data_IF_925899331299
#
_entry.id   IF_925899331299
#
_cell.length_a   1.000
_cell.length_b   1.000
_cell.length_c   1.000
_cell.angle_alpha   90.00
_cell.angle_beta   90.00
_cell.angle_gamma   90.00
#
_symmetry.space_group_name_H-M   'P 1'
#
loop_
_entity.id
_entity.type
_entity.pdbx_description
1 polymer ?
#
# COMPACT_ATOMS: atom_id res chain seq x y z
N UNK A 1 25.63 -6.07 -25.58
CA UNK A 1 25.25 -6.38 -24.33
C UNK A 1 25.07 -4.64 -24.08
N UNK A 2 24.15 -3.40 -24.32
CA UNK A 2 24.44 -2.61 -24.13
C UNK A 2 24.32 -2.33 -22.64
N UNK A 3 25.17 -1.69 -21.50
CA UNK A 3 24.90 -1.46 -20.21
C UNK A 3 24.60 0.07 -20.09
N UNK A 4 22.94 0.27 -19.86
CA UNK A 4 22.49 1.59 -20.02
C UNK A 4 21.60 2.59 -20.16
N UNK A 5 20.52 1.48 -20.56
CA UNK A 5 19.25 2.19 -20.51
C UNK A 5 19.06 2.98 -19.40
N UNK A 6 18.95 4.00 -19.62
CA UNK A 6 18.13 4.56 -18.33
C UNK A 6 16.39 4.98 -18.82
N UNK A 7 16.12 3.94 -17.80
CA UNK A 7 14.25 3.97 -17.76
C UNK A 7 14.19 5.19 -17.22
N UNK A 8 13.18 5.93 -18.12
CA UNK A 8 12.43 7.34 -17.58
C UNK A 8 10.96 6.65 -17.41
N UNK A 9 10.15 6.73 -16.77
CA UNK A 9 8.96 6.93 -16.29
C UNK A 9 8.01 8.03 -17.72
N UNK A 10 7.31 7.61 -17.82
CA UNK A 10 5.85 8.13 -19.00
C UNK A 10 5.67 9.27 -18.22
N UNK A 11 4.77 9.08 -16.82
CA UNK A 11 4.52 9.93 -15.79
C UNK A 11 4.83 9.80 -14.42
N UNK A 12 4.80 10.79 -13.29
CA UNK A 12 5.47 10.58 -12.36
C UNK A 12 4.21 11.49 -11.76
N UNK A 13 3.52 11.02 -10.22
CA UNK A 13 2.84 11.17 -9.70
C UNK A 13 3.25 11.53 -7.88
N UNK A 14 3.10 12.50 -7.38
CA UNK A 14 3.07 12.80 -5.95
C UNK A 14 1.71 12.13 -4.81
N UNK A 15 2.11 11.63 -4.45
CA UNK A 15 0.94 11.43 -3.40
C UNK A 15 1.03 11.37 -2.05
N UNK A 16 0.51 12.40 -1.01
CA UNK A 16 1.28 12.69 0.71
C UNK A 16 0.31 11.59 0.89
N UNK A 17 0.75 9.94 1.87
CA UNK A 17 0.44 9.84 2.16
C UNK A 17 0.16 9.68 3.92
N UNK A 18 1.40 10.61 4.68
CA UNK A 18 1.11 10.79 5.87
C UNK A 18 2.18 12.22 6.39
N UNK A 19 1.94 12.70 7.14
CA UNK A 19 3.01 13.74 7.67
C UNK A 19 4.27 13.58 8.21
N UNK A 20 4.08 12.05 8.86
CA UNK A 20 5.48 11.76 9.74
C UNK A 20 4.87 9.96 9.38
N UNK A 21 6.27 9.54 10.04
CA UNK A 21 6.72 7.90 9.66
C UNK A 21 5.33 7.27 10.81
N UNK A 22 5.26 7.87 11.83
CA UNK A 22 4.24 6.98 12.97
C UNK A 22 2.83 7.33 12.62
N UNK A 23 2.13 8.57 12.24
CA UNK A 23 0.83 8.44 11.63
C UNK A 23 0.97 7.59 10.40
N UNK A 24 2.09 6.88 9.66
CA UNK A 24 1.64 5.92 8.27
C UNK A 24 1.66 4.84 8.95
N UNK A 25 2.92 4.71 10.34
CA UNK A 25 2.73 3.12 11.00
C UNK A 25 1.49 3.23 11.61
N UNK A 26 0.85 3.92 12.55
CA UNK A 26 -0.24 3.90 12.68
C UNK A 26 -2.07 3.39 12.05
N UNK A 27 -1.54 4.18 10.99
CA UNK A 27 -2.49 3.52 9.69
C UNK A 27 -2.54 2.75 9.53
N UNK A 28 -1.17 1.71 9.39
CA UNK A 28 -0.99 0.72 8.80
C UNK A 28 -1.22 -0.68 10.08
N UNK A 29 -1.57 -0.22 11.19
CA UNK A 29 -1.96 -1.08 12.26
C UNK A 29 -3.17 -1.38 12.46
N UNK A 30 -3.87 -0.19 11.96
CA UNK A 30 -5.36 -0.04 11.69
C UNK A 30 -5.83 -0.52 10.39
N UNK A 31 -4.95 -0.90 9.12
CA UNK A 31 -5.51 -1.81 8.08
C UNK A 31 -5.22 -2.95 8.21
N UNK A 32 -4.35 -3.44 9.21
CA UNK A 32 -4.29 -4.69 9.99
C UNK A 32 -5.06 -5.09 11.01
N UNK A 33 -5.43 -4.24 11.66
CA UNK A 33 -6.43 -4.11 12.40
C UNK A 33 -8.00 -5.17 11.64
N UNK A 34 -8.06 -3.99 10.13
CA UNK A 34 -9.41 -4.38 9.64
C UNK A 34 -9.28 -5.42 8.83
N UNK A 35 -8.40 -6.16 8.57
CA UNK A 35 -8.02 -7.18 7.85
C UNK A 35 -8.14 -8.68 9.01
N UNK A 36 -7.96 -8.18 10.42
CA UNK A 36 -7.60 -9.45 11.52
C UNK A 36 -6.53 -9.63 11.37
N UNK A 37 -5.16 -9.31 11.04
CA UNK A 37 -4.13 -10.03 11.10
C UNK A 37 -3.78 -9.61 12.25
N UNK A 38 -3.13 -10.69 12.74
CA UNK A 38 -2.58 -10.70 14.30
C UNK A 38 -0.93 -11.31 14.05
N UNK A 39 0.22 -10.33 14.67
CA UNK A 39 1.20 -10.90 13.97
C UNK A 39 1.93 -12.34 14.80
N UNK A 40 1.13 -12.54 15.84
CA UNK A 40 1.45 -14.15 16.48
C UNK A 40 0.68 -14.84 15.69
N UNK A 41 0.09 -14.79 14.95
CA UNK A 41 -0.66 -15.99 14.07
C UNK A 41 0.41 -16.98 13.37
N UNK A 42 0.15 -18.06 13.92
CA UNK A 42 1.38 -19.14 13.03
C UNK A 42 1.16 -18.44 11.37
N UNK A 43 -0.04 -18.69 10.79
CA UNK A 43 -0.13 -18.02 9.02
C UNK A 43 0.18 -16.71 9.10
N UNK A 44 0.38 -15.78 10.21
CA UNK A 44 0.85 -14.15 9.84
C UNK A 44 1.83 -14.13 8.71
N UNK A 45 2.76 -15.28 8.45
CA UNK A 45 4.11 -14.96 7.19
C UNK A 45 3.24 -15.51 5.74
N UNK A 46 2.06 -16.23 5.66
CA UNK A 46 1.58 -16.76 4.64
C UNK A 46 0.78 -15.88 3.67
N UNK A 47 0.13 -16.21 2.65
CA UNK A 47 -0.82 -15.29 1.49
C UNK A 47 -2.16 -14.65 2.33
N UNK A 48 -1.81 -13.55 2.27
CA UNK A 48 -3.06 -12.68 2.97
C UNK A 48 -2.91 -11.29 2.68
N UNK A 49 -4.11 -10.89 2.56
CA UNK A 49 -4.96 -9.12 2.52
C UNK A 49 -3.84 -7.75 2.78
N UNK A 50 -3.27 -6.72 1.99
CA UNK A 50 -2.30 -6.39 2.06
C UNK A 50 -0.89 -6.81 2.64
N UNK A 51 -0.97 -7.87 2.57
CA UNK A 51 0.69 -8.32 3.05
C UNK A 51 2.04 -7.57 2.66
N UNK A 52 1.78 -7.45 1.46
CA UNK A 52 2.88 -6.97 0.53
C UNK A 52 3.07 -5.32 1.14
N UNK A 53 1.77 -4.58 1.53
CA UNK A 53 2.38 -3.25 2.18
C UNK A 53 2.08 -3.50 4.00
N UNK A 54 1.50 -4.62 4.75
CA UNK A 54 1.87 -4.61 6.18
C UNK A 54 3.35 -5.11 6.41
N UNK A 55 3.84 -5.85 6.02
CA UNK A 55 5.16 -6.70 6.21
C UNK A 55 5.75 -5.43 5.28
N UNK A 56 6.07 -5.44 3.86
CA UNK A 56 7.19 -4.71 3.25
C UNK A 56 6.99 -3.04 3.12
N UNK A 57 5.28 -2.42 3.26
CA UNK A 57 5.61 -1.15 3.12
C UNK A 57 5.95 -0.52 4.26
N UNK A 58 6.54 -1.31 5.96
CA UNK A 58 6.84 -0.74 6.39
C UNK A 58 8.51 -0.39 6.73
N UNK A 59 9.00 -0.86 5.21
CA UNK A 59 10.50 -1.02 5.09
C UNK A 59 10.85 0.05 3.89
N UNK A 60 11.67 0.95 3.39
CA UNK A 60 12.15 1.47 2.41
C UNK A 60 11.90 0.80 1.13
N UNK A 61 11.33 0.62 0.44
CA UNK A 61 10.97 -0.29 -1.03
C UNK A 61 9.91 0.41 -2.08
N UNK A 62 10.40 -0.33 -3.19
CA UNK A 62 9.59 -0.08 -4.54
C UNK A 62 8.56 -1.23 -4.64
N UNK A 63 7.34 -0.45 -4.72
CA UNK A 63 6.44 -1.86 -5.02
C UNK A 63 5.97 -1.80 -6.55
N UNK A 64 6.53 -2.93 -7.01
CA UNK A 64 5.90 -3.00 -8.58
C UNK A 64 4.73 -2.78 -9.27
N UNK A 65 4.24 -2.94 -10.06
CA UNK A 65 3.04 -3.49 -10.89
C UNK A 65 1.98 -4.17 -10.43
N UNK A 66 2.56 -5.26 -10.41
CA UNK A 66 1.95 -6.72 -10.29
C UNK A 66 1.50 -7.02 -8.87
N UNK A 67 2.32 -6.00 -7.52
CA UNK A 67 2.10 -6.33 -6.45
C UNK A 67 0.89 -5.22 -6.15
N UNK A 68 0.92 -3.85 -6.76
CA UNK A 68 0.05 -2.77 -6.82
C UNK A 68 -1.38 -3.16 -7.24
N UNK A 69 -1.21 -3.74 -8.61
CA UNK A 69 -2.67 -4.60 -8.84
C UNK A 69 -3.09 -5.13 -8.12
N UNK A 70 -2.52 -6.12 -7.32
CA UNK A 70 -2.92 -7.12 -6.36
C UNK A 70 -3.56 -6.36 -4.94
N UNK A 71 -2.59 -5.35 -4.56
CA UNK A 71 -3.10 -4.19 -3.46
C UNK A 71 -4.15 -3.61 -3.76
N UNK A 72 -4.97 -3.28 -4.96
CA UNK A 72 -5.93 -2.92 -4.97
C UNK A 72 -7.42 -3.74 -5.30
N UNK A 73 -6.38 -4.89 -5.33
CA UNK A 73 -8.28 -6.17 -5.86
C UNK A 73 -8.08 -5.96 -3.76
N UNK A 74 -7.48 -6.42 -3.12
CA UNK A 74 -7.64 -6.14 -1.94
C UNK A 74 -7.97 -5.02 -1.16
N UNK A 75 -7.80 -3.72 -1.45
CA UNK A 75 -8.57 -2.62 -1.32
C UNK A 75 -10.19 -2.86 -2.01
N UNK A 76 -10.16 -2.97 -2.82
CA UNK A 76 -11.60 -3.49 -3.14
C UNK A 76 -12.60 -4.69 -2.96
N UNK A 77 -11.73 -5.79 -2.35
CA UNK A 77 -12.21 -6.55 -1.36
C UNK A 77 -12.84 -6.05 -0.75
N UNK A 78 -11.92 -5.39 0.44
CA UNK A 78 -12.05 -4.68 1.82
C UNK A 78 -12.91 -3.34 2.14
N UNK A 79 -13.42 -2.93 0.93
CA UNK A 79 -14.04 -1.38 0.87
C UNK A 79 -15.21 -1.39 1.99
N UNK A 80 -16.16 -2.37 1.63
CA UNK A 80 -16.90 -2.05 2.42
C UNK A 80 -16.88 -2.20 4.07
N UNK A 81 -16.29 -3.08 4.65
CA UNK A 81 -15.61 -2.85 5.96
C UNK A 81 -14.65 -1.77 6.13
N UNK A 82 -14.14 -1.14 5.33
CA UNK A 82 -13.27 -0.24 5.80
C UNK A 82 -13.90 1.17 5.72
N UNK A 83 -14.87 1.34 4.93
CA UNK A 83 -16.28 2.39 5.36
C UNK A 83 -16.75 2.54 6.47
N UNK A 84 -16.61 1.15 7.13
CA UNK A 84 -17.56 1.33 8.77
C UNK A 84 -16.78 0.98 10.01
N UNK A 85 -15.76 0.95 9.32
CA UNK A 85 -14.28 0.08 9.99
C UNK A 85 -14.21 0.94 11.54
N UNK A 86 -14.21 2.19 11.21
CA UNK A 86 -13.06 3.09 12.09
C UNK A 86 -14.45 4.91 11.96
N UNK A 87 -13.00 5.86 11.39
CA UNK A 87 -13.43 6.89 11.41
C UNK A 87 -13.46 7.70 9.39
N UNK A 88 -14.14 8.83 9.41
CA UNK A 88 -14.16 9.04 7.84
C UNK A 88 -12.67 9.41 7.45
N UNK A 89 -12.06 9.52 8.46
CA UNK A 89 -10.16 10.12 8.11
C UNK A 89 -9.44 8.66 7.90
N UNK A 90 -9.94 7.84 8.47
CA UNK A 90 -9.08 6.27 8.19
C UNK A 90 -9.53 5.61 6.78
N UNK A 91 -10.80 6.11 6.48
CA UNK A 91 -11.39 5.89 5.07
C UNK A 91 -10.98 6.70 3.86
N UNK A 92 -10.58 7.84 4.03
CA UNK A 92 -10.10 9.16 3.58
C UNK A 92 -8.55 8.40 2.88
N UNK A 93 -8.43 8.16 3.68
CA UNK A 93 -6.77 7.56 3.48
C UNK A 93 -6.71 5.96 3.06
N UNK A 94 -7.37 5.31 3.18
CA UNK A 94 -8.03 4.07 2.48
C UNK A 94 -7.89 4.19 1.13
N UNK A 95 -8.96 5.06 0.74
CA UNK A 95 -9.32 5.47 -0.77
C UNK A 95 -7.71 6.03 -1.61
N UNK A 96 -7.00 7.05 -0.87
CA UNK A 96 -6.39 7.72 -1.49
C UNK A 96 -4.51 6.50 -1.45
N UNK A 97 -4.55 5.67 -0.49
CA UNK A 97 -3.87 4.25 -1.05
C UNK A 97 -4.02 3.36 -2.19
N UNK A 98 -5.55 3.13 -2.51
CA UNK A 98 -5.75 2.46 -3.18
C UNK A 98 -5.77 3.55 -4.37
N UNK A 99 -5.96 4.58 -4.67
CA UNK A 99 -5.85 5.26 -5.95
C UNK A 99 -4.23 5.39 -6.03
N UNK A 100 -3.37 5.37 -5.28
CA UNK A 100 -2.31 5.61 -5.60
C UNK A 100 -1.58 4.07 -6.16
N UNK A 101 -2.07 2.51 -5.73
CA UNK A 101 -1.62 1.94 -6.07
C UNK A 101 -2.57 1.49 -7.56
N UNK A 102 -3.38 1.80 -8.11
CA UNK A 102 -4.45 1.86 -8.80
C UNK A 102 -3.59 2.78 -9.89
N UNK A 103 -2.88 3.56 -9.85
CA UNK A 103 -1.82 4.48 -10.58
C UNK A 103 -0.45 3.68 -10.92
N UNK A 104 0.20 2.72 -10.31
CA UNK A 104 0.91 2.20 -10.87
C UNK A 104 0.72 0.27 -11.11
N UNK A 105 -0.63 0.30 -10.58
CA UNK A 105 -0.81 -1.03 -11.49
C UNK A 105 -0.71 -1.90 -12.58
N UNK A 106 -0.15 -1.24 -13.85
CA UNK A 106 -0.19 -1.45 -15.17
C UNK A 106 1.00 -1.95 -15.74
N UNK A 107 2.35 -0.62 -15.40
CA UNK A 107 3.28 -0.83 -15.98
C UNK A 107 3.90 0.22 -15.00
N UNK A 108 3.47 0.52 -13.57
CA UNK A 108 4.16 1.45 -13.06
C UNK A 108 4.87 0.87 -11.92
N UNK A 109 5.64 1.63 -10.93
CA UNK A 109 5.40 1.46 -9.03
C UNK A 109 5.34 2.47 -8.29
N UNK A 110 5.39 1.92 -7.28
CA UNK A 110 5.16 3.05 -6.21
C UNK A 110 6.33 3.01 -5.00
N UNK A 111 6.97 3.47 -4.95
CA UNK A 111 8.43 4.22 -4.04
C UNK A 111 7.90 4.98 -3.00
N UNK A 112 8.45 4.37 -1.90
CA UNK A 112 8.40 5.11 -0.62
C UNK A 112 9.57 6.48 -0.31
N UNK A 113 9.35 7.69 -0.44
CA UNK A 113 10.08 8.98 0.05
C UNK A 113 9.76 9.49 1.31
N UNK A 114 10.84 9.55 1.99
CA UNK A 114 10.66 10.20 3.10
C UNK A 114 11.46 11.82 2.72
N UNK A 115 10.98 12.80 3.50
CA UNK A 115 11.83 14.14 3.78
C UNK A 115 12.08 14.17 4.91
#
# INVERSE_FOLDING_TARGET
>A
MEVGASYEFEAEEWFRVSDNRHEYWDWLNELAGLVGYHWRNPDANGPGPFRELILYGRHTGTIGAIASAKLVADFDTWDQRARTFKDDAFYEHYALMRSMFQYAATDGAVAVRSY
#
